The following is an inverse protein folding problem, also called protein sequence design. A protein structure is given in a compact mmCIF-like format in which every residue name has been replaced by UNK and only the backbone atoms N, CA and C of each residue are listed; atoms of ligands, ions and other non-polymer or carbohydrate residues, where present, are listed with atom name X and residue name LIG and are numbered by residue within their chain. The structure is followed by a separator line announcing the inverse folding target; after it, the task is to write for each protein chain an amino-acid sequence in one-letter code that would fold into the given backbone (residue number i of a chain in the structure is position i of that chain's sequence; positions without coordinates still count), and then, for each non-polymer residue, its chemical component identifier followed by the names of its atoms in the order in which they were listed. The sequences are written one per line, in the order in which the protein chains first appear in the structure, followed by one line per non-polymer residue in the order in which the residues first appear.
data_IF_355271833918
#
_entry.id   IF_355271833918
#
_cell.length_a   1.000
_cell.length_b   1.000
_cell.length_c   1.000
_cell.angle_alpha   90.00
_cell.angle_beta   90.00
_cell.angle_gamma   90.00
#
_symmetry.space_group_name_H-M   'P 1'
#
loop_
_entity.id
_entity.type
_entity.pdbx_description
1 polymer ?
#
# COMPACT_ATOMS: atom_id res chain seq x y z
N UNK A 1 -10.35 39.45 -28.10
CA UNK A 1 -10.87 37.79 -28.28
C UNK A 1 -9.56 36.81 -27.70
N UNK A 2 -8.97 36.77 -26.76
CA UNK A 2 -8.49 35.78 -26.58
C UNK A 2 -8.92 35.35 -25.33
N UNK A 3 -8.78 36.26 -24.25
CA UNK A 3 -9.32 36.40 -22.99
C UNK A 3 -10.87 35.99 -22.75
N UNK A 4 -12.11 36.13 -23.77
CA UNK A 4 -13.22 35.36 -24.19
C UNK A 4 -13.12 33.87 -24.12
N UNK A 5 -12.46 33.09 -25.09
CA UNK A 5 -11.89 32.11 -25.44
C UNK A 5 -11.45 31.26 -24.34
N UNK A 6 -10.64 31.79 -23.54
CA UNK A 6 -9.64 31.43 -22.27
C UNK A 6 -11.04 30.72 -21.40
N UNK A 7 -11.76 32.05 -21.01
CA UNK A 7 -12.91 31.99 -20.16
C UNK A 7 -13.86 30.68 -20.23
N UNK A 8 -14.13 30.79 -22.18
CA UNK A 8 -15.52 29.29 -22.47
C UNK A 8 -14.71 27.52 -22.27
N UNK A 9 -12.89 28.62 -22.60
CA UNK A 9 -12.08 27.22 -22.57
C UNK A 9 -12.16 26.43 -20.95
N UNK A 10 -11.96 27.36 -19.92
CA UNK A 10 -12.12 27.15 -18.75
C UNK A 10 -13.42 26.53 -18.17
N UNK A 11 -14.25 26.99 -18.66
CA UNK A 11 -15.99 26.40 -18.38
C UNK A 11 -15.94 25.20 -18.95
N UNK A 12 -15.40 24.80 -20.05
CA UNK A 12 -15.53 23.30 -20.70
C UNK A 12 -14.95 22.40 -19.91
N UNK A 13 -13.42 23.14 -19.47
CA UNK A 13 -12.81 21.92 -18.55
C UNK A 13 -13.68 22.11 -17.33
N UNK A 14 -14.00 22.44 -16.51
CA UNK A 14 -15.17 22.18 -15.42
C UNK A 14 -16.16 21.58 -15.44
N UNK A 15 -16.92 22.34 -16.76
CA UNK A 15 -17.99 20.87 -17.29
C UNK A 15 -17.53 19.61 -17.35
N UNK A 16 -17.02 19.90 -17.85
CA UNK A 16 -16.06 18.13 -18.73
C UNK A 16 -15.33 17.18 -17.20
N UNK A 17 -14.88 18.29 -16.21
CA UNK A 17 -14.94 17.77 -15.04
C UNK A 17 -15.55 17.19 -14.49
N UNK A 18 -16.38 18.24 -13.78
CA UNK A 18 -17.80 17.48 -13.11
C UNK A 18 -18.59 16.13 -13.65
N UNK A 19 -18.58 16.47 -14.64
CA UNK A 19 -19.13 15.25 -15.46
C UNK A 19 -18.54 13.53 -15.37
N UNK A 20 -17.40 13.72 -15.28
CA UNK A 20 -16.04 13.22 -15.05
C UNK A 20 -16.75 12.39 -13.45
N UNK A 21 -16.73 13.46 -13.11
CA UNK A 21 -16.32 13.08 -11.35
C UNK A 21 -18.00 12.57 -10.88
N UNK A 22 -19.30 13.23 -11.41
CA UNK A 22 -20.48 12.66 -11.72
C UNK A 22 -20.40 10.99 -12.00
N UNK A 23 -19.74 10.55 -13.12
CA UNK A 23 -19.41 9.81 -13.76
C UNK A 23 -19.10 8.72 -13.15
N UNK A 24 -17.64 9.16 -12.39
CA UNK A 24 -17.19 8.05 -11.56
C UNK A 24 -17.97 7.95 -10.23
N UNK A 25 -18.84 8.95 -9.62
CA UNK A 25 -19.78 8.55 -8.52
C UNK A 25 -20.68 7.85 -8.93
N UNK A 26 -21.21 7.56 -10.03
CA UNK A 26 -22.30 6.84 -10.50
C UNK A 26 -22.21 5.58 -11.39
N UNK A 27 -21.24 5.28 -11.86
CA UNK A 27 -20.66 4.38 -12.14
C UNK A 27 -19.74 2.60 -11.84
N UNK A 28 -19.05 3.65 -10.61
CA UNK A 28 -18.27 3.03 -9.74
C UNK A 28 -18.42 2.28 -8.79
N UNK A 29 -18.96 0.84 -8.59
CA UNK A 29 -19.36 -0.01 -8.02
C UNK A 29 -19.82 0.83 -6.60
N UNK A 30 -21.02 0.52 -6.33
CA UNK A 30 -21.64 1.61 -5.06
C UNK A 30 -20.81 0.66 -3.90
N UNK A 31 -20.25 0.88 -2.66
CA UNK A 31 -19.66 0.67 -1.77
C UNK A 31 -20.82 0.28 -0.40
N UNK A 32 -21.93 0.04 -0.89
CA UNK A 32 -23.51 -0.25 0.08
C UNK A 32 -23.04 -1.95 0.73
N UNK A 33 -22.63 -2.62 -0.57
CA UNK A 33 -21.81 -3.68 0.06
C UNK A 33 -21.43 -4.38 1.01
N UNK A 34 -20.57 -3.31 1.57
CA UNK A 34 -19.63 -3.34 2.93
C UNK A 34 -20.42 -3.23 3.96
N UNK A 35 -21.79 -2.90 4.18
CA UNK A 35 -22.80 -2.48 4.67
C UNK A 35 -22.62 -3.83 5.72
N UNK A 36 -22.52 -4.71 5.25
CA UNK A 36 -23.06 -5.84 5.77
C UNK A 36 -22.14 -7.53 5.61
N UNK A 37 -20.71 -7.04 4.71
CA UNK A 37 -20.35 -8.27 3.78
C UNK A 37 -18.97 -7.90 4.18
N UNK A 38 -18.18 -8.92 4.71
CA UNK A 38 -16.63 -8.78 5.06
C UNK A 38 -15.95 -9.00 3.86
N UNK A 39 -14.85 -8.13 3.55
CA UNK A 39 -13.27 -7.77 2.62
C UNK A 39 -13.11 -9.72 2.46
N UNK A 40 -12.87 -10.73 1.41
CA UNK A 40 -12.34 -11.77 1.67
C UNK A 40 -10.85 -11.51 1.28
N UNK A 41 -10.86 -10.80 0.54
CA UNK A 41 -9.81 -9.80 -0.31
C UNK A 41 -9.69 -9.25 -1.23
N UNK A 42 -9.07 -8.03 -0.54
CA UNK A 42 -8.33 -6.31 -0.94
C UNK A 42 -7.88 -6.44 -2.59
N UNK A 43 -7.38 -5.31 -2.75
CA UNK A 43 -6.66 -4.99 -4.30
C UNK A 43 -5.26 -5.25 -3.75
N UNK A 44 -5.20 -4.09 -2.27
CA UNK A 44 -3.47 -4.82 -1.89
C UNK A 44 -3.29 -6.17 -1.38
N UNK A 45 -4.45 -6.67 -0.90
CA UNK A 45 -3.94 -8.83 -0.88
C UNK A 45 -3.54 -9.23 -1.91
N UNK A 46 -4.57 -8.74 -2.56
CA UNK A 46 -3.62 -9.59 -4.18
C UNK A 46 -2.43 -8.91 -4.69
N UNK A 47 -2.08 -7.47 -4.47
CA UNK A 47 -0.67 -7.39 -4.80
C UNK A 47 0.31 -7.53 -4.30
N UNK A 48 0.32 -8.01 -2.58
CA UNK A 48 1.06 -8.60 -1.93
C UNK A 48 0.97 -10.08 -2.08
N UNK A 49 0.58 -10.88 -2.51
CA UNK A 49 0.05 -12.03 -3.12
C UNK A 49 -0.15 -12.60 -1.77
N UNK A 50 -1.03 -12.07 -0.91
CA UNK A 50 -1.37 -12.35 0.16
C UNK A 50 -2.95 -13.52 0.39
N UNK A 51 -3.52 -13.32 -0.96
CA UNK A 51 -5.01 -14.19 -1.57
C UNK A 51 -4.43 -15.57 -2.53
N UNK A 52 -3.27 -15.65 -2.66
CA UNK A 52 -2.41 -17.20 -3.06
C UNK A 52 -2.22 -17.92 -1.76
N UNK A 53 -1.76 -17.23 -0.77
CA UNK A 53 -0.82 -18.40 0.19
C UNK A 53 -1.63 -19.29 1.27
N UNK A 54 -2.89 -19.10 0.80
CA UNK A 54 -4.05 -20.20 1.92
C UNK A 54 -4.46 -21.28 1.83
N UNK A 55 -3.47 -22.48 2.14
CA UNK A 55 -4.27 -23.61 2.56
C UNK A 55 -4.75 -23.45 3.66
N UNK A 56 -4.34 -22.29 4.25
CA UNK A 56 -5.55 -22.05 5.60
C UNK A 56 -6.17 -20.55 5.68
N UNK A 57 -7.07 -20.60 5.35
CA UNK A 57 -8.00 -19.45 5.18
C UNK A 57 -8.09 -18.49 6.13
N UNK A 58 -7.50 -18.59 7.64
CA UNK A 58 -8.25 -18.06 8.61
C UNK A 58 -7.06 -16.85 9.10
N UNK A 59 -5.73 -16.62 8.65
CA UNK A 59 -4.73 -15.51 9.07
C UNK A 59 -5.02 -14.04 8.48
N UNK A 60 -5.52 -13.96 7.46
CA UNK A 60 -5.39 -12.57 6.34
C UNK A 60 -6.29 -11.97 6.31
N UNK A 61 -7.91 -11.95 6.37
CA UNK A 61 -9.07 -11.32 7.17
C UNK A 61 -9.56 -11.84 8.01
N UNK A 62 -9.70 -10.91 9.54
CA UNK A 62 -10.28 -11.40 10.57
C UNK A 62 -11.45 -10.21 10.87
N UNK A 63 -12.84 -10.35 10.44
CA UNK A 63 -13.60 -9.37 10.94
C UNK A 63 -13.45 -8.92 12.24
N UNK A 64 -13.83 -7.75 12.35
CA UNK A 64 -13.49 -6.58 13.90
C UNK A 64 -14.68 -6.29 13.86
N UNK A 65 -15.62 -6.78 14.34
CA UNK A 65 -17.22 -6.81 13.86
C UNK A 65 -17.23 -5.86 15.33
N UNK A 66 -16.87 -5.55 16.69
CA UNK A 66 -17.09 -5.14 17.90
C UNK A 66 -15.28 -4.09 17.93
N UNK A 67 -14.86 -3.10 17.65
CA UNK A 67 -13.98 -2.70 17.84
C UNK A 67 -13.54 -1.77 18.99
N UNK A 68 -12.54 -2.67 19.56
CA UNK A 68 -11.98 -2.37 20.70
C UNK A 68 -11.94 -1.04 21.38
N UNK A 69 -12.59 -0.09 22.46
CA UNK A 69 -11.83 1.00 21.98
C UNK A 69 -10.56 1.85 22.27
N UNK A 70 -10.13 1.35 22.69
CA UNK A 70 -8.17 1.54 23.16
C UNK A 70 -7.81 1.29 21.86
N UNK A 71 -7.91 0.41 20.81
CA UNK A 71 -7.81 0.22 19.70
C UNK A 71 -7.92 1.36 19.02
N UNK A 72 -9.27 1.65 18.79
CA UNK A 72 -10.13 2.70 18.09
C UNK A 72 -9.49 3.73 18.31
N UNK A 73 -9.00 4.27 19.46
CA UNK A 73 -8.54 5.49 20.35
C UNK A 73 -6.96 5.79 19.56
N UNK A 74 -6.08 4.73 19.59
CA UNK A 74 -4.98 4.57 19.22
C UNK A 74 -4.75 4.55 17.73
N UNK A 75 -5.25 4.34 17.30
CA UNK A 75 -5.37 4.45 15.32
C UNK A 75 -6.10 5.69 15.20
N UNK A 76 -7.23 6.39 16.10
CA UNK A 76 -7.46 7.78 15.64
C UNK A 76 -6.23 8.92 15.33
N UNK A 77 -5.84 8.54 17.10
CA UNK A 77 -4.86 9.28 17.18
C UNK A 77 -3.53 9.36 16.59
N UNK A 78 -3.51 8.44 15.50
CA UNK A 78 -2.12 8.28 14.88
C UNK A 78 -2.41 8.50 13.48
N UNK A 79 -3.33 8.18 12.93
CA UNK A 79 -3.74 8.10 11.24
C UNK A 79 -4.18 9.38 11.01
N UNK A 80 -5.57 9.44 12.16
CA UNK A 80 -6.62 10.27 11.50
C UNK A 80 -7.27 11.20 13.06
N UNK A 81 -6.71 12.09 13.14
CA UNK A 81 -7.44 12.69 14.44
C UNK A 81 -8.88 13.19 14.80
N UNK A 82 -9.43 13.52 13.59
CA UNK A 82 -10.85 14.46 13.15
C UNK A 82 -11.35 13.25 12.42
N UNK A 83 -11.16 11.83 12.62
CA UNK A 83 -12.24 10.65 12.11
C UNK A 83 -13.59 10.91 11.99
N UNK A 84 -13.69 11.21 13.66
CA UNK A 84 -15.19 11.38 13.65
C UNK A 84 -15.64 12.43 13.25
N UNK A 85 -15.22 13.75 12.91
CA UNK A 85 -15.93 14.75 12.59
C UNK A 85 -16.09 15.24 11.08
N UNK A 86 -14.70 14.59 9.95
CA UNK A 86 -14.67 15.07 8.87
C UNK A 86 -15.76 13.61 7.91
N UNK A 87 -16.37 13.68 6.86
CA UNK A 87 -16.91 13.19 5.88
C UNK A 87 -16.64 12.35 4.66
N UNK A 88 -14.91 11.68 5.17
CA UNK A 88 -14.01 10.94 4.44
C UNK A 88 -12.81 11.76 3.86
N UNK A 89 -12.80 13.39 3.25
CA UNK A 89 -11.84 14.16 3.45
C UNK A 89 -11.83 15.06 4.74
N UNK A 90 -10.26 15.57 5.09
CA UNK A 90 -9.91 15.87 5.43
C UNK A 90 -9.64 17.45 5.49
N UNK A 91 -10.30 18.50 5.25
CA UNK A 91 -9.83 19.88 4.02
C UNK A 91 -8.80 20.93 5.51
N UNK A 92 -9.42 20.71 6.36
CA UNK A 92 -8.78 21.09 7.89
C UNK A 92 -7.26 20.88 8.01
N UNK A 93 -7.08 19.35 8.04
CA UNK A 93 -5.58 18.78 7.50
C UNK A 93 -4.97 18.54 6.46
N UNK A 94 -5.87 19.05 5.37
CA UNK A 94 -4.80 18.85 4.20
C UNK A 94 -4.29 20.54 3.91
N UNK A 95 -5.25 21.36 4.51
CA UNK A 95 -4.73 22.61 4.44
C UNK A 95 -3.69 23.23 5.47
N UNK A 96 -3.45 22.03 6.26
CA UNK A 96 -2.37 22.54 7.52
C UNK A 96 -1.24 21.82 6.81
N UNK A 97 -1.72 20.59 5.99
CA UNK A 97 -0.53 19.87 5.25
C UNK A 97 0.57 20.82 4.49
N UNK A 98 -0.36 21.83 3.43
CA UNK A 98 -0.10 22.52 2.15
C UNK A 98 0.75 23.89 2.83
N UNK A 99 0.33 24.11 4.33
CA UNK A 99 1.09 25.43 5.24
C UNK A 99 2.36 24.71 5.91
N UNK A 100 2.51 23.71 5.58
CA UNK A 100 3.55 22.93 6.15
C UNK A 100 4.62 22.41 5.55
N UNK A 101 4.07 22.73 4.22
CA UNK A 101 5.26 22.62 3.12
C UNK A 101 5.15 21.19 2.22
N UNK A 102 3.80 20.85 2.63
CA UNK A 102 3.59 19.62 2.06
C UNK A 102 3.89 17.99 2.06
N UNK A 103 4.93 18.26 3.43
CA UNK A 103 5.94 16.91 3.66
C UNK A 103 5.16 16.11 4.36
N UNK A 104 4.06 16.55 4.97
CA UNK A 104 2.82 15.28 6.04
C UNK A 104 1.83 14.88 5.06
N UNK A 105 1.77 13.85 4.81
CA UNK A 105 0.74 12.89 4.55
C UNK A 105 -0.90 13.51 5.06
N UNK A 106 -1.48 14.07 4.20
CA UNK A 106 -3.40 14.42 5.22
C UNK A 106 -4.16 13.36 4.77
N UNK A 107 -3.37 12.32 4.55
CA UNK A 107 -5.08 11.01 4.01
C UNK A 107 -5.58 10.50 5.39
N UNK A 108 -6.85 10.44 5.08
CA UNK A 108 -7.46 10.22 6.34
C UNK A 108 -7.86 7.94 6.19
N UNK A 109 -8.45 7.83 7.15
CA UNK A 109 -8.90 6.59 7.24
C UNK A 109 -9.59 5.78 6.52
N UNK A 110 -10.40 7.09 5.98
CA UNK A 110 -11.82 6.52 5.07
C UNK A 110 -10.36 6.02 3.66
N UNK A 111 -10.06 7.05 3.42
CA UNK A 111 -9.14 7.16 2.24
C UNK A 111 -8.09 6.07 2.42
N UNK A 112 -7.77 5.79 3.50
CA UNK A 112 -6.82 4.67 3.36
C UNK A 112 -7.58 3.45 3.20
N UNK A 113 -8.45 2.93 3.49
CA UNK A 113 -9.72 1.72 3.48
C UNK A 113 -10.06 1.86 1.97
N UNK A 114 -10.41 3.21 1.92
CA UNK A 114 -10.82 3.13 -0.33
C UNK A 114 -9.88 2.82 -1.01
N UNK A 115 -8.52 3.08 -0.91
CA UNK A 115 -7.18 2.45 -1.72
C UNK A 115 -7.01 0.95 -1.18
N UNK A 116 -7.13 0.65 -0.03
CA UNK A 116 -6.68 -0.83 0.23
C UNK A 116 -7.72 -1.92 -0.39
N UNK A 117 -9.02 -1.45 -0.42
CA UNK A 117 -10.07 -2.07 -0.85
C UNK A 117 -9.96 -2.31 -2.83
N UNK A 118 -9.87 -1.15 -3.63
CA UNK A 118 -10.44 -0.76 -4.32
C UNK A 118 -9.12 -0.64 -5.86
N UNK A 119 -8.27 0.06 -4.76
CA UNK A 119 -7.36 0.71 -5.62
C UNK A 119 -5.51 -0.15 -5.74
N UNK A 120 -5.06 0.03 -6.86
CA UNK A 120 -3.95 -0.46 -7.39
C UNK A 120 -2.94 0.39 -6.87
N UNK A 121 -1.41 0.08 -6.69
CA UNK A 121 -0.18 0.68 -5.74
C UNK A 121 0.00 2.04 -6.84
N UNK A 122 -0.75 2.36 -8.23
CA UNK A 122 0.13 3.00 -9.30
C UNK A 122 -0.21 4.57 -8.42
N UNK A 123 1.40 5.47 -8.88
CA UNK A 123 1.36 6.78 -8.66
C UNK A 123 0.81 7.71 -9.30
N UNK A 124 -0.29 7.63 -9.33
CA UNK A 124 -1.04 8.76 -10.29
C UNK A 124 -2.06 9.78 -9.80
N UNK A 125 -2.34 10.74 -9.95
CA UNK A 125 -3.20 11.63 -9.85
C UNK A 125 -4.54 11.51 -10.05
N UNK A 126 -4.81 10.86 -10.91
CA UNK A 126 -6.12 10.53 -11.51
C UNK A 126 -6.48 9.00 -10.15
N UNK A 127 -5.45 8.08 -9.47
CA UNK A 127 -5.75 7.27 -8.57
C UNK A 127 -6.43 8.08 -7.53
N UNK A 128 -5.58 8.94 -6.78
CA UNK A 128 -5.76 9.98 -6.01
C UNK A 128 -7.10 10.12 -6.00
N UNK A 129 -7.66 11.24 -7.08
CA UNK A 129 -8.77 11.00 -6.92
C UNK A 129 -10.01 10.68 -7.00
N UNK A 130 -9.87 9.11 -7.33
CA UNK A 130 -10.83 8.01 -7.32
C UNK A 130 -10.45 7.31 -5.67
N UNK A 131 -9.46 7.65 -5.34
CA UNK A 131 -9.10 7.08 -3.85
C UNK A 131 -10.35 8.38 -2.94
N UNK A 132 -10.33 9.89 -3.22
CA UNK A 132 -10.95 10.74 -2.75
C UNK A 132 -12.37 10.48 -2.78
N UNK A 133 -13.46 10.39 -4.22
CA UNK A 133 -14.85 9.77 -4.62
C UNK A 133 -14.82 8.36 -3.68
N UNK A 134 -14.19 7.85 -3.86
CA UNK A 134 -14.91 6.29 -3.24
C UNK A 134 -14.92 6.99 -1.51
N UNK A 135 -13.83 7.26 -0.51
CA UNK A 135 -13.81 8.07 0.51
C UNK A 135 -15.24 8.03 0.79
N UNK A 136 -15.60 9.08 0.09
CA UNK A 136 -16.92 10.06 0.32
C UNK A 136 -18.30 8.90 0.11
N UNK A 137 -17.96 8.26 -0.84
CA UNK A 137 -19.17 7.14 -0.95
C UNK A 137 -19.19 6.67 0.06
N UNK A 138 -18.11 5.38 0.80
CA UNK A 138 -18.20 5.08 1.63
C UNK A 138 -18.54 5.87 2.99
N UNK A 139 -18.35 6.86 2.94
CA UNK A 139 -18.93 7.87 4.52
C UNK A 139 -20.41 8.03 4.17
N UNK A 140 -20.67 8.15 3.41
CA UNK A 140 -22.62 8.29 2.57
C UNK A 140 -22.82 6.98 2.85
N UNK A 141 -22.43 5.82 2.34
CA UNK A 141 -23.07 4.32 2.40
C UNK A 141 -22.80 3.92 4.38
N UNK A 142 -21.72 3.91 4.75
CA UNK A 142 -21.50 3.12 5.82
C UNK A 142 -21.05 4.21 7.08
N UNK A 143 -21.58 3.45 8.54
CA UNK A 143 -21.47 4.26 9.46
C UNK A 143 -19.64 4.97 10.01
N UNK A 144 -19.08 5.53 10.95
CA UNK A 144 -18.07 5.74 11.08
C UNK A 144 -17.44 4.53 11.69
N UNK A 145 -18.32 3.85 12.73
CA UNK A 145 -17.72 2.17 13.30
C UNK A 145 -17.53 1.29 12.47
N UNK A 146 -18.91 1.37 11.30
CA UNK A 146 -18.66 0.17 10.11
C UNK A 146 -17.26 0.16 9.78
N UNK A 147 -16.84 1.48 9.19
CA UNK A 147 -15.27 2.31 8.06
C UNK A 147 -14.39 1.88 9.43
N UNK A 148 -14.33 1.89 10.73
CA UNK A 148 -13.09 1.50 11.39
C UNK A 148 -13.11 0.11 11.29
N UNK A 149 -14.17 -0.79 11.84
CA UNK A 149 -14.12 -2.20 11.66
C UNK A 149 -13.50 -2.76 10.55
N UNK A 150 -14.18 -2.07 9.22
CA UNK A 150 -13.32 -2.58 7.81
C UNK A 150 -12.25 -2.29 7.99
N UNK A 151 -11.52 -0.99 8.09
CA UNK A 151 -10.04 -0.71 8.49
C UNK A 151 -9.07 -1.67 8.90
N UNK A 152 -9.90 -1.33 10.37
CA UNK A 152 -8.54 -2.01 11.13
C UNK A 152 -8.86 -4.21 10.60
N UNK A 153 -9.73 -4.58 9.91
CA UNK A 153 -10.16 -5.65 9.46
C UNK A 153 -8.90 -6.18 8.16
N UNK A 154 -8.57 -5.01 7.79
CA UNK A 154 -7.91 -5.14 6.12
C UNK A 154 -6.70 -4.51 6.24
N UNK A 155 -6.21 -3.66 7.57
CA UNK A 155 -4.85 -2.74 7.28
C UNK A 155 -3.98 -3.77 7.14
N UNK A 156 -2.51 -3.00 6.66
CA UNK A 156 -1.08 -4.63 6.67
C UNK A 156 -0.67 -3.65 7.99
N UNK A 157 -0.31 -5.01 9.23
CA UNK A 157 0.43 -4.72 10.31
C UNK A 157 1.35 -5.10 10.23
N UNK A 158 2.46 -6.11 8.99
CA UNK A 158 3.37 -6.21 9.30
C UNK A 158 3.89 -7.94 7.60
N UNK A 159 4.65 -8.03 7.15
CA UNK A 159 4.86 -8.80 5.88
C UNK A 159 3.91 -9.74 5.92
N UNK A 160 2.82 -9.74 5.01
CA UNK A 160 1.32 -11.35 5.49
C UNK A 160 0.99 -10.80 6.64
N UNK A 161 0.45 -9.76 7.25
CA UNK A 161 -0.08 -10.13 8.84
C UNK A 161 -1.16 -8.46 8.68
N UNK A 162 -2.59 -9.21 8.14
CA UNK A 162 -3.36 -8.49 7.66
C UNK A 162 -4.28 -8.27 8.52
N UNK A 163 -4.86 -7.24 8.93
CA UNK A 163 -5.83 -6.66 10.16
C UNK A 163 -5.10 -7.19 11.46
N UNK A 164 -5.78 -5.92 12.43
CA UNK A 164 -5.82 -5.72 13.85
C UNK A 164 -6.09 -7.16 14.71
N UNK A 165 -6.94 -7.76 14.64
CA UNK A 165 -7.13 -8.95 15.62
C UNK A 165 -5.96 -10.44 14.80
N UNK A 166 -5.61 -10.55 13.54
CA UNK A 166 -4.28 -11.48 13.03
C UNK A 166 -2.81 -10.46 14.05
N UNK A 167 -2.84 -9.19 14.06
CA UNK A 167 -1.80 -8.72 14.37
C UNK A 167 -1.64 -8.60 15.60
N UNK A 168 -2.25 -8.57 16.52
CA UNK A 168 -2.54 -8.62 17.86
C UNK A 168 -2.90 -10.23 18.97
N UNK A 169 -2.61 -10.77 17.94
CA UNK A 169 -2.09 -12.25 18.26
C UNK A 169 -1.12 -12.73 17.74
N UNK A 170 -0.38 -12.24 16.36
CA UNK A 170 0.78 -12.97 16.09
C UNK A 170 2.00 -11.87 16.63
N UNK A 171 1.97 -10.85 17.52
CA UNK A 171 2.97 -10.00 18.22
C UNK A 171 2.43 -10.12 19.64
N UNK A 172 1.74 -10.42 19.98
CA UNK A 172 1.21 -10.08 21.46
C UNK A 172 0.84 -11.17 22.13
N UNK A 173 0.04 -12.46 21.48
CA UNK A 173 -0.77 -13.75 21.66
C UNK A 173 -2.21 -13.12 22.40
N UNK A 174 -2.08 -11.96 22.24
CA UNK A 174 -3.52 -11.39 23.01
C UNK A 174 -5.26 -11.40 21.98
N UNK A 175 -6.39 -11.56 22.08
CA UNK A 175 -7.47 -10.85 21.30
C UNK A 175 -7.03 -9.20 21.53
N UNK A 176 -7.80 -8.55 20.36
CA UNK A 176 -7.23 -6.64 20.53
C UNK A 176 -8.18 -6.35 21.20
N UNK A 177 -9.42 -6.54 21.98
CA UNK A 177 -9.54 -6.49 23.06
C UNK A 177 -8.69 -6.28 24.52
N UNK A 178 -7.82 -7.42 24.45
CA UNK A 178 -6.64 -7.78 25.69
C UNK A 178 -5.71 -6.68 25.20
N UNK A 179 -5.54 -5.40 24.51
CA UNK A 179 -4.69 -5.17 23.76
C UNK A 179 -4.66 -4.07 25.04
N UNK A 180 -3.01 -4.04 25.63
CA UNK A 180 -2.87 -2.37 26.65
C UNK A 180 -2.86 -1.41 25.67
N UNK A 181 -3.09 -0.40 26.39
CA UNK A 181 -2.52 1.31 25.43
C UNK A 181 -1.56 1.05 24.84
N UNK A 182 -0.29 0.62 25.63
CA UNK A 182 0.97 0.42 24.68
C UNK A 182 1.28 -0.39 23.59
N UNK A 183 0.63 -1.57 23.83
CA UNK A 183 0.47 -2.39 22.76
C UNK A 183 -0.12 -2.08 20.83
N UNK A 184 -1.69 -1.11 21.59
CA UNK A 184 -2.55 -0.56 20.54
C UNK A 184 -2.05 0.69 19.78
N UNK A 185 -1.04 1.35 20.34
CA UNK A 185 -0.48 2.50 20.42
C UNK A 185 1.38 1.73 18.97
N UNK A 186 1.29 0.62 19.38
CA UNK A 186 2.60 0.09 18.97
C UNK A 186 2.05 -0.65 17.31
N UNK A 187 0.85 -1.05 17.45
CA UNK A 187 0.03 -1.68 16.07
C UNK A 187 -0.25 -0.26 15.76
N UNK A 188 -0.93 1.11 16.27
CA UNK A 188 -1.05 2.07 14.85
C UNK A 188 0.36 2.81 14.80
N UNK A 189 1.15 2.75 15.50
CA UNK A 189 2.33 3.42 14.45
C UNK A 189 2.79 2.24 13.60
N UNK A 190 2.56 0.90 13.34
CA UNK A 190 2.91 0.27 12.63
C UNK A 190 2.69 0.68 10.80
N UNK A 191 1.02 1.38 11.07
CA UNK A 191 0.48 1.49 10.03
C UNK A 191 0.85 2.23 8.57
N UNK A 192 1.79 3.35 9.05
CA UNK A 192 2.58 4.14 8.19
C UNK A 192 3.08 3.11 7.05
N UNK A 193 3.89 2.18 7.80
CA UNK A 193 4.97 1.09 7.35
C UNK A 193 5.44 -0.49 7.62
N UNK A 194 3.91 -0.86 7.55
CA UNK A 194 4.09 -1.84 7.99
C UNK A 194 5.01 -3.21 8.29
N UNK A 195 5.57 -3.20 6.72
CA UNK A 195 6.88 -3.75 6.45
C UNK A 195 8.36 -3.89 7.28
N UNK A 196 8.59 -2.53 7.68
CA UNK A 196 9.98 -1.80 8.21
C UNK A 196 9.80 -0.88 9.27
N UNK A 197 8.31 -1.12 10.21
CA UNK A 197 8.31 -0.66 11.03
C UNK A 197 7.22 -1.28 11.48
N UNK A 198 7.31 -2.52 12.76
CA UNK A 198 6.04 -2.88 13.47
C UNK A 198 6.77 -3.67 14.88
N UNK A 199 5.94 -4.24 15.59
CA UNK A 199 6.37 -4.82 16.90
C UNK A 199 7.38 -6.07 16.75
N UNK A 200 7.49 -7.21 15.95
CA UNK A 200 8.64 -7.45 15.48
C UNK A 200 9.94 -7.05 15.00
N UNK A 201 10.06 -5.66 14.38
CA UNK A 201 11.01 -4.77 13.89
C UNK A 201 10.61 -2.94 13.92
N UNK A 202 11.50 -3.17 15.47
CA UNK A 202 11.23 -1.53 16.10
C UNK A 202 12.39 -0.35 15.73
N UNK A 203 12.30 -0.12 14.66
CA UNK A 203 13.30 1.22 14.41
C UNK A 203 12.91 1.92 15.56
N UNK A 204 13.75 3.02 15.51
CA UNK A 204 13.52 4.39 16.26
C UNK A 204 12.58 5.40 16.29
N UNK A 205 12.00 5.30 15.38
CA UNK A 205 10.82 5.92 14.24
C UNK A 205 9.73 5.62 14.92
N UNK A 206 9.20 3.98 15.01
CA UNK A 206 8.11 3.65 15.00
C UNK A 206 7.95 3.87 16.55
N UNK A 207 9.10 4.02 17.41
CA UNK A 207 8.91 4.23 19.36
C UNK A 207 8.43 5.02 19.20
N UNK A 208 9.42 6.27 18.57
CA UNK A 208 9.20 7.63 18.31
C UNK A 208 7.70 7.73 18.21
N UNK A 209 7.20 7.42 17.58
CA UNK A 209 5.29 7.53 16.74
C UNK A 209 4.60 6.84 17.65
N UNK A 210 5.07 5.68 18.66
CA UNK A 210 4.44 5.30 19.30
C UNK A 210 4.26 6.02 20.85
N UNK A 211 5.31 6.16 20.87
CA UNK A 211 5.49 7.40 21.99
C UNK A 211 4.89 8.80 21.92
N UNK A 212 5.00 9.42 20.72
CA UNK A 212 4.00 10.96 20.21
C UNK A 212 2.40 9.90 20.63
N UNK A 213 1.90 8.62 20.04
CA UNK A 213 0.43 8.63 20.19
C UNK A 213 0.42 8.22 21.60
N UNK A 214 0.46 7.78 22.67
CA UNK A 214 0.31 7.47 23.88
C UNK A 214 0.51 8.87 24.53
N UNK A 215 1.24 9.92 24.56
CA UNK A 215 1.46 10.78 24.98
C UNK A 215 -0.02 12.04 24.68
N UNK A 216 -0.14 11.93 23.10
CA UNK A 216 -1.41 12.31 23.02
C UNK A 216 -2.62 11.73 23.65
N UNK A 217 -2.76 10.31 23.66
CA UNK A 217 -3.69 9.71 24.50
C UNK A 217 -3.23 10.50 26.30
N UNK A 218 -2.57 10.11 26.33
CA UNK A 218 -2.83 10.39 28.00
C UNK A 218 -2.97 12.39 28.25
N UNK A 219 -3.16 12.88 27.14
CA UNK A 219 -2.83 14.38 27.35
C UNK A 219 -1.94 15.09 27.10
N UNK A 220 -0.82 14.68 27.00
CA UNK A 220 0.60 15.33 26.68
C UNK A 220 0.44 16.29 25.79
N UNK A 221 0.73 17.20 25.84
CA UNK A 221 1.20 18.41 24.32
C UNK A 221 2.71 18.45 24.05
N UNK A 222 2.56 17.11 23.38
CA UNK A 222 3.87 17.03 22.53
C UNK A 222 4.13 17.49 21.58
N UNK A 223 5.17 18.32 20.88
CA UNK A 223 5.86 18.28 19.85
C UNK A 223 6.27 16.84 19.29
N UNK A 224 5.81 17.05 17.72
CA UNK A 224 6.29 16.00 16.95
C UNK A 224 7.41 15.89 16.78
N UNK A 225 8.61 15.31 17.07
CA UNK A 225 9.77 15.59 16.82
C UNK A 225 10.08 15.57 15.60
N UNK A 226 10.74 16.24 14.71
CA UNK A 226 11.46 16.28 13.50
C UNK A 226 12.20 15.09 13.08
N UNK A 227 11.04 13.94 12.19
CA UNK A 227 11.78 13.23 12.18
C UNK A 227 13.57 12.92 11.34
N UNK A 228 14.15 12.53 12.28
CA UNK A 228 15.11 12.18 11.93
C UNK A 228 15.37 10.96 11.22
N UNK A 229 15.68 11.46 9.91
CA UNK A 229 15.98 10.36 8.64
C UNK A 229 17.05 9.82 9.05
N UNK A 230 16.86 8.64 9.39
CA UNK A 230 17.67 7.22 9.57
C UNK A 230 17.63 7.21 8.16
N UNK A 231 19.18 7.85 8.09
CA UNK A 231 20.29 7.35 6.58
C UNK A 231 19.37 6.38 5.84
N UNK A 232 19.18 5.92 4.86
CA UNK A 232 18.64 5.00 4.27
C UNK A 232 19.85 4.31 3.74
N UNK A 233 20.22 3.58 4.30
CA UNK A 233 21.31 2.65 4.15
C UNK A 233 21.53 3.14 2.26
N UNK A 234 22.45 3.41 1.93
CA UNK A 234 22.65 4.13 0.83
C UNK A 234 22.18 2.38 -0.25
N UNK A 235 21.38 2.49 -0.57
CA UNK A 235 21.28 1.21 -1.63
C UNK A 235 22.28 1.19 -2.98
N UNK A 236 23.66 0.06 -2.29
CA UNK A 236 24.03 0.32 -3.33
C UNK A 236 23.64 0.02 -4.68
N UNK A 237 24.12 1.18 -5.75
CA UNK A 237 24.09 1.26 -6.96
C UNK A 237 24.05 0.04 -7.78
N UNK A 238 23.23 -1.04 -7.87
CA UNK A 238 22.76 -2.14 -8.60
C UNK A 238 23.88 -1.68 -9.77
N UNK A 239 25.38 -2.02 -10.50
CA UNK A 239 26.24 -2.00 -11.46
C UNK A 239 25.22 -2.48 -12.50
N UNK A 240 25.37 -2.16 -13.60
CA UNK A 240 24.46 -2.61 -14.84
C UNK A 240 25.35 -3.78 -15.29
N UNK A 241 24.59 -4.67 -14.84
CA UNK A 241 25.34 -6.39 -15.55
C UNK A 241 26.01 -5.97 -16.75
N UNK A 242 27.66 -6.57 -16.39
CA UNK A 242 29.06 -6.16 -17.56
C UNK A 242 27.82 -6.81 -19.07
N UNK A 243 28.36 -5.59 -19.94
CA UNK A 243 27.60 -5.40 -21.30
C UNK A 243 28.28 -6.78 -21.58
N UNK A 244 27.61 -8.23 -22.12
CA UNK A 244 28.55 -9.59 -22.66
C UNK A 244 29.02 -9.15 -23.48
N UNK A 245 30.31 -9.33 -23.95
CA UNK A 245 30.91 -9.05 -25.37
C UNK A 245 29.96 -9.34 -26.61
N UNK A 246 29.75 -8.75 -27.50
CA UNK A 246 28.85 -8.91 -28.66
C UNK A 246 30.14 -10.47 -29.46
N UNK A 247 29.52 -11.42 -29.69
CA UNK A 247 30.18 -12.44 -29.99
C UNK A 247 30.60 -11.94 -31.73
N UNK A 248 31.57 -11.85 -32.17
CA UNK A 248 31.93 -11.46 -33.87
C UNK A 248 30.94 -12.58 -34.34
N UNK A 249 30.13 -12.29 -35.52
CA UNK A 249 29.49 -13.54 -36.02
C UNK A 249 30.70 -14.33 -36.42
N UNK A 250 31.87 -14.20 -36.92
CA UNK A 250 33.21 -14.41 -37.34
C UNK A 250 33.55 -15.34 -36.58
N UNK A 251 33.24 -15.24 -35.41
CA UNK A 251 33.98 -16.25 -34.33
C UNK A 251 32.68 -17.18 -34.17
N UNK A 252 31.16 -17.25 -34.36
CA UNK A 252 30.15 -18.05 -34.75
C UNK A 252 30.56 -18.82 -35.60
N UNK A 253 31.03 -18.40 -37.14
CA UNK A 253 31.57 -18.99 -38.21
C UNK A 253 31.99 -20.08 -38.34
N UNK A 254 33.17 -19.75 -37.43
CA UNK A 254 34.77 -20.67 -37.48
C UNK A 254 34.36 -21.67 -36.56
N UNK A 255 33.77 -21.63 -35.14
CA UNK A 255 33.23 -22.40 -34.30
C UNK A 255 31.70 -23.64 -35.09
N UNK A 256 31.41 -23.04 -36.10
CA UNK A 256 30.73 -23.77 -36.59
C UNK A 256 31.21 -24.86 -37.71
N UNK A 257 32.26 -23.80 -37.91
CA UNK A 257 32.82 -24.95 -39.86
C UNK A 257 34.07 -25.92 -38.80
N UNK A 258 34.28 -25.53 -37.73
CA UNK A 258 35.59 -26.80 -37.27
C UNK A 258 34.59 -27.64 -36.78
N UNK A 259 33.86 -27.67 -36.78
CA UNK A 259 32.39 -28.60 -35.96
C UNK A 259 32.05 -29.68 -37.06
N UNK A 260 31.88 -28.95 -38.24
CA UNK A 260 31.57 -29.34 -39.31
C UNK A 260 32.66 -30.11 -40.15
N UNK A 261 33.65 -29.92 -40.21
CA UNK A 261 35.35 -30.60 -40.35
C UNK A 261 35.51 -31.64 -39.73
N UNK A 262 35.16 -31.74 -38.43
CA UNK A 262 35.41 -32.49 -37.44
C UNK A 262 34.56 -33.82 -37.84
N UNK A 263 33.13 -33.29 -37.69
CA UNK A 263 32.32 -34.59 -38.45
C UNK A 263 32.64 -35.07 -39.48
N UNK A 264 33.26 -34.63 -40.41
CA UNK A 264 33.53 -34.47 -42.02
C UNK A 264 34.72 -35.66 -41.89
N UNK A 265 35.85 -35.63 -41.18
CA UNK A 265 37.13 -36.56 -41.23
C UNK A 265 36.50 -37.70 -40.73
N UNK A 266 36.06 -37.95 -39.10
CA UNK A 266 35.50 -39.01 -38.51
C UNK A 266 34.30 -39.95 -39.29
N UNK A 267 34.10 -39.28 -40.16
CA UNK A 267 33.06 -40.10 -41.62
C UNK A 267 33.79 -40.78 -42.56
N UNK A 268 35.29 -40.06 -43.50
CA UNK A 268 35.48 -40.80 -44.32
C UNK A 268 36.68 -41.84 -43.41
N UNK A 269 37.19 -41.88 -42.47
CA UNK A 269 38.12 -42.92 -41.88
C UNK A 269 37.10 -43.81 -41.71
N UNK A 270 36.02 -43.73 -41.17
CA UNK A 270 35.50 -45.13 -41.13
C UNK A 270 35.29 -45.77 -42.19
N UNK A 271 34.95 -45.05 -43.32
CA UNK A 271 34.80 -45.80 -44.87
C UNK A 271 36.14 -46.42 -44.99
N UNK A 272 37.08 -46.39 -44.81
CA UNK A 272 38.78 -47.11 -45.48
C UNK A 272 39.19 -48.53 -44.55
N UNK A 273 38.51 -48.71 -43.54
CA UNK A 273 38.92 -49.71 -42.23
C UNK A 273 38.22 -51.13 -42.86
N UNK A 274 37.06 -50.75 -43.96
CA UNK A 274 35.70 -51.86 -43.88
C UNK A 274 35.65 -52.23 -45.30
N UNK A 275 36.81 -53.10 -46.16
CA UNK A 275 36.65 -53.90 -47.41
C UNK A 275 37.57 -54.87 -47.17
N UNK A 276 36.91 -56.09 -47.25
CA UNK A 276 38.12 -57.41 -47.36
C UNK A 276 38.56 -57.36 -48.81
#
# INVERSE_FOLDING_TARGET
MAVAKARSAGRVLLVAGALFVAWLFAVWPPPIWWRDHEPRCTAMMRLHDACRTTRQPARAVSPVPSVPPVVERMVIIAEDSRFKTHHGIDFIELHDAWAAGGHRGASTITQQLAKNLYLSPSRSIFRKLKEGVTAVRLELALSKNRIMGLYLSVAELGPGVWGMKAASEAYYGVPPDRLTAAQAAALAATLPQPRTSNPAYRPARMLARRDLVLARYYGGKIPVPPIAEDSIPDVPVIEPPPILPVIPLDSIAHALTDSLTDSLTDSLTDSLIHKP
#
